data_IF_941715216821
#
_entry.id   IF_941715216821
#
_cell.length_a   1.000
_cell.length_b   1.000
_cell.length_c   1.000
_cell.angle_alpha   90.00
_cell.angle_beta   90.00
_cell.angle_gamma   90.00
#
_symmetry.space_group_name_H-M   'P 1'
#
loop_
_entity.id
_entity.type
_entity.pdbx_description
1 polymer ?
#
# COMPACT_ATOMS: atom_id res chain seq x y z
N UNK A 1 56.09 16.51 -4.33
CA UNK A 1 56.43 18.05 -4.83
C UNK A 1 57.11 17.98 -5.71
N UNK A 2 56.60 18.76 -6.51
CA UNK A 2 57.79 18.99 -8.06
C UNK A 2 58.18 20.14 -7.47
N UNK A 3 59.82 20.60 -7.56
CA UNK A 3 60.86 21.39 -7.30
C UNK A 3 60.21 22.51 -8.31
N UNK A 4 60.14 23.95 -8.06
CA UNK A 4 60.06 24.63 -8.87
C UNK A 4 61.35 24.75 -9.65
N UNK A 5 61.37 24.54 -11.30
CA UNK A 5 62.13 24.28 -12.34
C UNK A 5 62.88 25.77 -12.37
N UNK A 6 63.82 26.25 -11.73
CA UNK A 6 64.26 27.80 -11.92
C UNK A 6 65.07 27.57 -14.04
N UNK A 7 63.27 28.33 -14.38
CA UNK A 7 63.80 28.76 -15.38
C UNK A 7 64.53 29.86 -15.51
N UNK A 8 65.81 29.61 -16.61
CA UNK A 8 66.44 30.81 -16.73
C UNK A 8 66.43 31.52 -18.27
N UNK A 9 65.69 32.43 -17.89
CA UNK A 9 65.63 33.23 -19.42
C UNK A 9 66.42 34.15 -19.69
N UNK A 10 67.06 34.30 -21.19
CA UNK A 10 67.45 35.07 -21.91
C UNK A 10 67.45 36.55 -22.13
N UNK A 11 66.41 37.13 -21.72
CA UNK A 11 65.90 38.31 -21.81
C UNK A 11 64.57 38.77 -20.51
N UNK A 12 65.01 40.25 -20.33
CA UNK A 12 63.90 40.29 -19.50
C UNK A 12 62.16 39.96 -20.18
N UNK A 13 62.92 40.29 -21.74
CA UNK A 13 61.08 40.35 -22.00
C UNK A 13 60.56 39.16 -22.49
N UNK A 14 61.68 38.04 -22.16
CA UNK A 14 61.20 36.60 -22.69
C UNK A 14 61.07 36.48 -21.23
N UNK A 15 61.33 36.91 -19.87
CA UNK A 15 60.67 36.28 -19.06
C UNK A 15 59.17 36.98 -18.52
N UNK A 16 58.62 38.27 -19.30
CA UNK A 16 57.46 38.89 -18.80
C UNK A 16 56.30 38.17 -20.10
N UNK A 17 56.94 37.67 -21.25
CA UNK A 17 56.21 37.21 -21.90
C UNK A 17 55.64 35.65 -21.36
N UNK A 18 57.14 35.00 -20.84
CA UNK A 18 56.47 33.31 -20.13
C UNK A 18 55.59 33.68 -19.05
N UNK A 19 55.52 34.46 -17.92
CA UNK A 19 54.46 35.25 -17.02
C UNK A 19 53.41 35.34 -17.36
N UNK A 20 52.83 36.36 -18.64
CA UNK A 20 51.94 36.79 -19.08
C UNK A 20 50.76 35.39 -19.81
N UNK A 21 51.98 34.47 -20.50
CA UNK A 21 51.14 33.32 -20.87
C UNK A 21 50.93 32.43 -20.22
N UNK A 22 51.76 32.69 -19.05
CA UNK A 22 51.33 31.67 -17.70
C UNK A 22 49.64 32.13 -17.48
N UNK A 23 50.35 33.30 -16.63
CA UNK A 23 48.54 34.19 -16.27
C UNK A 23 47.53 33.98 -17.25
N UNK A 24 47.45 34.28 -18.75
CA UNK A 24 46.62 33.58 -19.53
C UNK A 24 46.23 31.99 -19.64
N UNK A 25 46.75 31.15 -19.44
CA UNK A 25 46.49 29.81 -19.56
C UNK A 25 46.36 29.43 -18.03
N UNK A 26 46.60 30.07 -17.05
CA UNK A 26 45.71 29.51 -15.59
C UNK A 26 43.97 30.49 -15.11
N UNK A 27 44.06 31.30 -16.33
CA UNK A 27 43.15 31.90 -16.55
C UNK A 27 41.81 31.07 -17.34
N UNK A 28 42.57 30.77 -18.76
CA UNK A 28 41.35 29.85 -19.38
C UNK A 28 41.02 28.35 -18.65
N UNK A 29 42.09 27.95 -17.86
CA UNK A 29 41.78 26.60 -16.82
C UNK A 29 41.21 26.82 -16.24
N UNK A 30 40.98 28.27 -15.41
CA UNK A 30 39.86 28.43 -14.40
C UNK A 30 38.85 28.60 -14.66
N UNK A 31 38.42 29.43 -16.11
CA UNK A 31 37.22 29.28 -17.00
C UNK A 31 36.93 28.06 -16.95
N UNK A 32 37.42 27.09 -17.53
CA UNK A 32 36.85 25.93 -18.25
C UNK A 32 36.59 24.97 -16.95
N UNK A 33 37.14 25.25 -15.81
CA UNK A 33 36.78 24.03 -14.68
C UNK A 33 35.54 24.96 -13.66
N UNK A 34 35.49 26.45 -13.80
CA UNK A 34 33.97 26.81 -13.40
C UNK A 34 32.76 26.92 -14.25
N UNK A 35 33.21 26.38 -15.68
CA UNK A 35 32.17 25.88 -17.07
C UNK A 35 31.77 24.36 -16.77
N UNK A 36 32.57 24.02 -16.19
CA UNK A 36 32.45 22.04 -16.25
C UNK A 36 31.74 22.15 -14.48
N UNK A 37 32.21 22.88 -13.46
CA UNK A 37 31.72 22.86 -11.91
C UNK A 37 30.14 23.24 -11.93
N UNK A 38 29.87 24.85 -13.23
CA UNK A 38 27.89 24.97 -13.40
C UNK A 38 27.81 23.77 -14.10
N UNK A 39 27.86 23.11 -15.32
CA UNK A 39 26.91 22.03 -15.76
C UNK A 39 26.92 20.86 -14.81
N UNK A 40 27.56 20.45 -14.11
CA UNK A 40 27.85 19.17 -13.47
C UNK A 40 26.69 20.09 -11.92
N UNK A 41 26.81 21.21 -11.73
CA UNK A 41 25.98 21.42 -11.15
C UNK A 41 24.01 21.47 -11.48
N UNK A 42 24.10 21.58 -12.94
CA UNK A 42 22.92 21.84 -13.06
C UNK A 42 22.41 19.92 -13.43
N UNK A 43 23.40 19.32 -13.92
CA UNK A 43 22.85 18.16 -13.62
C UNK A 43 22.22 17.55 -12.90
N UNK A 44 22.97 17.68 -11.38
CA UNK A 44 22.82 17.42 -10.61
C UNK A 44 21.27 17.90 -9.51
N UNK A 45 21.18 18.54 -9.98
CA UNK A 45 19.60 19.65 -9.43
C UNK A 45 18.82 19.29 -10.57
N UNK A 46 19.36 19.15 -11.77
CA UNK A 46 17.75 17.92 -12.52
C UNK A 46 17.65 16.79 -12.02
N UNK A 47 18.91 16.09 -11.43
CA UNK A 47 18.72 14.62 -10.94
C UNK A 47 17.40 14.73 -9.88
N UNK A 48 18.13 15.76 -8.79
CA UNK A 48 17.20 15.93 -7.49
C UNK A 48 15.92 16.04 -8.20
N UNK A 49 15.54 16.94 -9.03
CA UNK A 49 14.12 17.41 -8.79
C UNK A 49 13.29 16.68 -9.69
N UNK A 50 14.57 15.22 -10.60
CA UNK A 50 13.37 14.10 -10.96
C UNK A 50 13.07 13.16 -9.75
N UNK A 51 14.14 13.20 -8.71
CA UNK A 51 14.25 12.07 -7.88
C UNK A 51 12.92 12.89 -6.59
N UNK A 52 13.00 13.93 -6.42
CA UNK A 52 11.88 14.30 -5.88
C UNK A 52 10.43 14.75 -6.11
N UNK A 53 10.37 14.80 -7.76
CA UNK A 53 9.21 14.34 -8.21
C UNK A 53 8.51 12.83 -8.19
N UNK A 54 9.54 11.92 -8.59
CA UNK A 54 8.89 10.29 -8.36
C UNK A 54 8.47 10.19 -6.86
N UNK A 55 9.38 10.77 -5.98
CA UNK A 55 9.32 10.78 -4.95
C UNK A 55 7.87 11.18 -4.08
N UNK A 56 7.25 12.04 -4.52
CA UNK A 56 5.87 13.01 -4.47
C UNK A 56 5.03 12.06 -5.04
N UNK A 57 4.92 11.80 -6.21
CA UNK A 57 4.42 10.03 -7.35
C UNK A 57 3.90 9.39 -6.16
N UNK A 58 5.21 8.31 -5.72
CA UNK A 58 4.94 7.47 -4.92
C UNK A 58 4.57 7.91 -3.47
N UNK A 59 4.56 8.65 -2.85
CA UNK A 59 3.75 8.97 -1.55
C UNK A 59 2.18 9.20 -1.65
N UNK A 60 1.83 10.09 -3.31
CA UNK A 60 0.48 10.10 -3.52
C UNK A 60 -0.31 8.90 -3.98
N UNK A 61 0.45 7.76 -4.21
CA UNK A 61 0.00 6.90 -5.27
C UNK A 61 0.26 5.91 -3.29
N UNK A 62 0.38 5.76 -2.79
CA UNK A 62 0.66 5.05 -1.28
C UNK A 62 -0.47 5.45 -0.13
N UNK A 63 -0.72 6.77 -0.38
CA UNK A 63 -1.85 7.25 0.48
C UNK A 63 -3.25 6.71 -0.50
N UNK A 64 -3.52 6.95 -1.36
CA UNK A 64 -4.51 6.53 -2.13
C UNK A 64 -4.84 5.00 -1.80
N UNK A 65 -3.43 3.98 -2.38
CA UNK A 65 -3.46 2.60 -1.80
C UNK A 65 -4.07 2.08 -0.39
N UNK A 66 -3.55 3.34 0.14
CA UNK A 66 -4.16 2.84 2.26
C UNK A 66 -5.57 3.59 2.24
N UNK A 67 -5.82 4.20 1.71
CA UNK A 67 -7.28 4.83 1.72
C UNK A 67 -8.08 3.61 1.50
N UNK A 68 -8.05 3.37 -0.32
CA UNK A 68 -8.55 2.43 -1.19
C UNK A 68 -8.78 0.63 -0.06
N UNK A 69 -7.60 0.44 0.37
CA UNK A 69 -7.31 -0.57 1.23
C UNK A 69 -8.07 -0.46 2.82
N UNK A 70 -8.06 0.53 3.57
CA UNK A 70 -9.13 0.81 4.51
C UNK A 70 -10.69 1.01 4.02
N UNK A 71 -11.07 1.20 3.25
CA UNK A 71 -12.65 1.26 2.49
C UNK A 71 -12.83 0.00 2.46
N UNK A 72 -12.21 -0.67 1.66
CA UNK A 72 -12.18 -2.01 1.35
C UNK A 72 -12.40 -2.64 2.50
N UNK A 73 -11.69 -3.04 3.78
CA UNK A 73 -11.53 -3.56 5.15
C UNK A 73 -12.75 -3.50 5.83
N UNK A 74 -13.45 -1.85 5.91
CA UNK A 74 -14.16 -1.53 6.47
C UNK A 74 -16.03 -2.02 5.70
N UNK A 75 -15.84 -2.49 4.24
CA UNK A 75 -16.77 -2.53 3.63
C UNK A 75 -16.49 -4.50 4.14
N UNK A 76 -15.63 -4.79 4.16
CA UNK A 76 -15.58 -6.41 4.80
C UNK A 76 -15.88 -6.45 5.83
N UNK A 77 -15.24 -6.12 6.70
CA UNK A 77 -16.03 -6.11 8.30
C UNK A 77 -17.57 -5.80 8.78
N UNK A 78 -18.19 -4.81 7.90
CA UNK A 78 -19.64 -4.74 7.64
C UNK A 78 -20.47 -5.64 7.23
N UNK A 79 -20.00 -6.43 5.94
CA UNK A 79 -20.41 -7.29 5.40
C UNK A 79 -20.55 -8.57 5.93
N UNK A 80 -19.11 -8.88 7.11
CA UNK A 80 -19.00 -9.70 7.60
C UNK A 80 -19.92 -10.15 8.51
N UNK A 81 -19.77 -8.97 9.65
CA UNK A 81 -21.04 -8.82 10.67
C UNK A 81 -22.35 -8.90 10.41
N UNK A 82 -22.52 -8.15 9.68
CA UNK A 82 -24.28 -8.34 9.10
C UNK A 82 -24.39 -10.22 8.36
N UNK A 83 -23.42 -11.06 7.37
CA UNK A 83 -23.32 -12.28 7.60
C UNK A 83 -23.61 -13.41 8.53
N UNK A 84 -23.03 -13.47 9.67
CA UNK A 84 -22.75 -13.14 11.11
C UNK A 84 -24.34 -12.85 11.94
N UNK A 85 -24.61 -12.15 11.19
CA UNK A 85 -26.37 -11.82 12.06
C UNK A 85 -26.80 -12.90 11.04
N UNK A 86 -27.03 -12.64 10.15
CA UNK A 86 -27.72 -13.68 9.01
C UNK A 86 -27.92 -15.20 9.56
N UNK A 87 -26.55 -15.55 9.81
CA UNK A 87 -26.28 -16.89 9.87
C UNK A 87 -26.93 -17.62 11.41
N UNK A 88 -26.96 -16.75 12.30
CA UNK A 88 -26.99 -16.40 13.94
C UNK A 88 -29.24 -16.57 13.86
N UNK A 89 -29.71 -15.49 13.31
CA UNK A 89 -30.95 -15.67 12.84
C UNK A 89 -31.54 -17.03 12.51
N UNK A 90 -30.74 -17.13 10.75
CA UNK A 90 -30.81 -18.70 10.53
C UNK A 90 -30.81 -19.94 11.10
N UNK A 91 -29.90 -19.85 12.18
CA UNK A 91 -29.83 -21.00 13.22
C UNK A 91 -30.86 -20.94 14.56
N UNK A 92 -31.18 -19.87 14.53
CA UNK A 92 -32.57 -19.74 15.54
C UNK A 92 -33.91 -20.08 14.90
N UNK A 93 -33.66 -19.70 13.34
CA UNK A 93 -35.60 -19.77 12.72
C UNK A 93 -35.28 -21.47 12.67
N UNK A 94 -34.38 -21.88 12.14
CA UNK A 94 -34.05 -23.52 11.94
C UNK A 94 -34.29 -24.19 13.60
N UNK A 95 -33.46 -23.75 14.76
CA UNK A 95 -34.02 -24.35 15.93
C UNK A 95 -35.18 -24.42 16.51
N UNK A 96 -36.04 -23.10 16.27
CA UNK A 96 -37.44 -23.28 16.74
C UNK A 96 -38.45 -24.01 15.40
N UNK A 97 -38.10 -24.15 14.55
CA UNK A 97 -38.53 -25.07 13.50
C UNK A 97 -38.80 -26.29 13.55
N UNK A 98 -37.70 -26.59 13.99
CA UNK A 98 -37.17 -28.57 14.38
C UNK A 98 -38.22 -27.99 15.38
N UNK A 99 -38.24 -27.70 16.88
CA UNK A 99 -38.98 -27.34 18.00
C UNK A 99 -40.53 -27.95 17.63
N UNK A 100 -40.79 -26.93 16.79
CA UNK A 100 -42.61 -27.36 16.56
C UNK A 100 -42.58 -28.71 15.79
N UNK A 101 -41.85 -28.71 14.86
CA UNK A 101 -41.90 -30.22 14.09
C UNK A 101 -42.20 -31.21 15.25
N UNK A 102 -40.80 -30.92 16.13
CA UNK A 102 -40.98 -32.40 16.74
C UNK A 102 -42.16 -32.18 17.69
N UNK A 103 -42.92 -31.35 18.57
CA UNK A 103 -43.41 -31.04 19.19
C UNK A 103 -45.15 -31.94 18.21
N UNK A 104 -45.29 -31.21 17.19
CA UNK A 104 -46.38 -31.78 16.26
C UNK A 104 -46.43 -33.17 15.99
N UNK A 105 -45.16 -33.97 16.24
CA UNK A 105 -45.21 -35.26 15.79
C UNK A 105 -45.45 -36.29 16.84
N UNK A 106 -44.96 -35.72 18.25
CA UNK A 106 -45.77 -35.93 19.50
C UNK A 106 -46.79 -35.92 19.62
N UNK A 107 -47.54 -34.57 19.27
CA UNK A 107 -49.04 -34.79 19.12
C UNK A 107 -49.43 -35.25 18.36
N UNK A 108 -49.58 -35.61 17.22
CA UNK A 108 -50.00 -36.84 16.46
C UNK A 108 -49.81 -38.21 17.02
N UNK A 109 -48.70 -38.54 17.52
CA UNK A 109 -48.57 -40.18 18.25
C UNK A 109 -49.82 -39.65 19.59
N UNK A 110 -49.57 -39.00 20.13
CA UNK A 110 -50.71 -39.00 21.14
C UNK A 110 -52.38 -38.67 20.97
N UNK A 111 -52.33 -38.41 19.82
CA UNK A 111 -53.96 -38.47 18.62
C UNK A 111 -54.25 -39.77 18.58
N UNK A 112 -53.29 -40.24 17.63
CA UNK A 112 -53.28 -41.56 17.42
C UNK A 112 -53.32 -42.85 18.58
N UNK A 113 -52.84 -42.64 19.51
CA UNK A 113 -53.04 -43.43 20.57
C UNK A 113 -54.74 -43.09 21.45
N UNK A 114 -55.02 -41.67 21.35
CA UNK A 114 -56.04 -41.64 21.78
C UNK A 114 -57.20 -42.19 21.32
N UNK A 115 -57.45 -42.09 19.31
CA UNK A 115 -57.88 -43.01 18.60
C UNK A 115 -58.11 -44.62 18.75
N UNK A 116 -57.15 -44.87 18.97
CA UNK A 116 -56.66 -46.46 19.59
C UNK A 116 -57.19 -47.11 20.49
N UNK A 117 -57.72 -46.34 21.59
CA UNK A 117 -58.16 -46.09 22.90
C UNK A 117 -59.83 -46.18 22.87
N UNK A 118 -60.28 -44.98 22.28
CA UNK A 118 -61.39 -44.94 21.98
C UNK A 118 -62.06 -46.11 21.03
N UNK A 119 -61.72 -46.55 19.52
CA UNK A 119 -61.86 -47.37 19.04
C UNK A 119 -62.05 -48.97 20.08
N UNK A 120 -61.09 -49.23 20.62
CA UNK A 120 -61.30 -50.54 21.80
C UNK A 120 -62.70 -50.57 22.48
N UNK A 121 -62.44 -49.21 23.34
CA UNK A 121 -63.89 -48.67 23.96
C UNK A 121 -65.28 -49.34 23.27
N UNK A 122 -64.90 -48.47 21.98
CA UNK A 122 -66.28 -48.85 21.48
C UNK A 122 -66.68 -50.44 20.95
N UNK A 123 -65.53 -50.93 20.69
CA UNK A 123 -65.46 -52.44 20.38
C UNK A 123 -65.91 -53.42 22.16
N UNK A 124 -65.28 -52.64 22.83
CA UNK A 124 -66.12 -53.44 24.35
C UNK A 124 -66.96 -53.40 24.71
N UNK A 125 -67.80 -52.22 23.89
CA UNK A 125 -69.43 -51.83 24.33
C UNK A 125 -70.14 -52.45 23.51
N UNK A 126 -69.93 -52.96 22.34
CA UNK A 126 -70.70 -53.01 21.59
C UNK A 126 -70.77 -54.71 21.23
#
# INVERSE_FOLDING_TARGET
>A
MVEPTTHKFASLEEELGFWKDMGKFSQEELQEFQQMSRDYEAELETELKQCEGRNKELLLNNNRLRMELENIKEKFESQHSDALRHISAMEENLAETTAVRDHLQKYIRELEQSNDDLERTKRSVS
#
